data_IF_655010991496
#
_entry.id   IF_655010991496
#
_cell.length_a   1.000
_cell.length_b   1.000
_cell.length_c   1.000
_cell.angle_alpha   90.00
_cell.angle_beta   90.00
_cell.angle_gamma   90.00
#
_symmetry.space_group_name_H-M   'P 1'
#
loop_
_entity.id
_entity.type
_entity.pdbx_description
1 polymer ?
#
# COMPACT_ATOMS: atom_id res chain seq x y z
N UNK A 1 -3.06 15.77 -58.60
CA UNK A 1 -3.92 16.70 -58.04
C UNK A 1 -3.74 17.91 -57.47
N UNK A 2 -3.51 19.01 -57.60
CA UNK A 2 -2.92 20.29 -56.28
C UNK A 2 -3.32 20.54 -55.58
N UNK A 3 -2.77 20.63 -54.16
CA UNK A 3 -2.51 21.26 -53.26
C UNK A 3 -3.25 22.95 -53.00
N UNK A 4 -4.12 23.52 -52.63
CA UNK A 4 -4.24 24.74 -52.22
C UNK A 4 -4.22 25.54 -51.20
N UNK A 5 -3.84 26.67 -50.81
CA UNK A 5 -3.07 26.96 -49.23
C UNK A 5 -4.40 27.79 -48.68
N UNK A 6 -4.63 28.30 -47.01
CA UNK A 6 -5.10 28.94 -46.65
C UNK A 6 -5.08 30.37 -46.58
N UNK A 7 -5.80 31.14 -46.22
CA UNK A 7 -5.40 32.57 -46.42
C UNK A 7 -5.05 33.23 -44.84
N UNK A 8 -3.95 33.96 -44.68
CA UNK A 8 -3.30 34.74 -43.43
C UNK A 8 -4.47 35.70 -43.16
N UNK A 9 -4.51 36.13 -42.26
CA UNK A 9 -5.95 37.20 -41.41
C UNK A 9 -5.16 38.07 -40.88
N UNK A 10 -4.39 38.99 -41.18
CA UNK A 10 -3.63 40.08 -40.68
C UNK A 10 -4.80 41.34 -39.50
N UNK A 11 -4.62 41.19 -38.25
CA UNK A 11 -5.17 42.29 -38.31
C UNK A 11 -4.14 43.50 -37.61
N UNK A 12 -4.90 44.79 -38.17
CA UNK A 12 -4.01 45.98 -38.42
C UNK A 12 -4.26 47.16 -36.29
N UNK A 13 -3.78 47.62 -36.31
CA UNK A 13 -3.89 48.62 -35.25
C UNK A 13 -4.24 49.60 -35.45
N UNK A 14 -5.17 50.46 -35.60
CA UNK A 14 -5.74 51.96 -35.97
C UNK A 14 -5.34 52.57 -34.09
N UNK A 15 -4.73 53.79 -33.81
CA UNK A 15 -4.59 54.75 -32.94
C UNK A 15 -5.76 55.73 -33.66
N UNK A 16 -6.20 56.52 -32.52
CA UNK A 16 -6.84 57.84 -32.16
C UNK A 16 -7.82 58.01 -31.24
N UNK A 17 -7.75 59.06 -30.42
CA UNK A 17 -7.39 59.92 -30.34
C UNK A 17 -7.72 60.68 -29.10
N UNK A 18 -6.68 61.58 -28.52
CA UNK A 18 -7.02 62.35 -26.93
C UNK A 18 -8.55 62.88 -26.63
N UNK A 19 -8.75 63.03 -25.64
CA UNK A 19 -9.66 64.63 -25.11
C UNK A 19 -9.97 64.74 -23.91
N UNK A 20 -9.12 65.71 -23.46
CA UNK A 20 -9.07 66.14 -22.35
C UNK A 20 -10.24 66.67 -21.62
N UNK A 21 -11.05 66.39 -20.46
CA UNK A 21 -11.27 67.12 -19.72
C UNK A 21 -11.16 66.85 -17.84
N UNK A 22 -10.33 68.28 -17.13
CA UNK A 22 -10.30 67.85 -16.03
C UNK A 22 -11.20 68.03 -14.95
N UNK A 23 -11.28 67.72 -13.96
CA UNK A 23 -12.50 68.34 -12.65
C UNK A 23 -11.51 67.77 -11.32
N UNK A 24 -11.57 68.64 -10.63
CA UNK A 24 -11.11 68.43 -9.40
C UNK A 24 -11.12 67.31 -8.43
N UNK A 25 -10.06 67.58 -7.30
CA UNK A 25 -9.92 67.18 -6.19
C UNK A 25 -11.00 66.39 -5.18
N UNK A 26 -10.77 65.36 -4.96
CA UNK A 26 -11.18 64.44 -3.82
C UNK A 26 -10.30 63.53 -3.20
N UNK A 27 -10.01 64.38 -2.19
CA UNK A 27 -9.05 63.24 -1.70
C UNK A 27 -9.38 62.16 -0.44
N UNK A 28 -9.95 61.15 -1.13
CA UNK A 28 -10.16 59.52 -0.63
C UNK A 28 -9.04 58.55 -0.32
N UNK A 29 -8.58 58.85 0.57
CA UNK A 29 -7.23 57.90 1.39
C UNK A 29 -7.87 56.67 1.30
N UNK A 30 -7.18 55.47 -0.07
CA UNK A 30 -7.25 54.17 -0.23
C UNK A 30 -6.41 53.67 0.64
N UNK A 31 -6.80 53.71 2.08
CA UNK A 31 -6.06 52.41 2.48
C UNK A 31 -5.66 51.35 2.38
N UNK A 32 -4.77 51.05 1.91
CA UNK A 32 -4.45 49.80 1.03
C UNK A 32 -4.30 48.68 1.99
N UNK A 33 -5.30 47.37 1.64
CA UNK A 33 -5.56 46.24 3.31
C UNK A 33 -4.53 45.34 2.28
N UNK A 34 -3.22 45.31 2.59
CA UNK A 34 -1.92 45.02 2.46
C UNK A 34 -2.46 43.50 2.61
N UNK A 35 -2.72 42.13 1.41
CA UNK A 35 -3.32 41.17 1.96
C UNK A 35 -2.22 40.29 2.99
N UNK A 36 -2.98 40.01 3.97
CA UNK A 36 -1.77 39.23 4.93
C UNK A 36 -1.07 37.92 4.22
N UNK A 37 0.18 37.77 4.22
CA UNK A 37 0.78 36.84 3.32
C UNK A 37 0.04 35.44 3.63
N UNK A 38 -0.35 34.90 2.95
CA UNK A 38 -0.66 33.08 2.77
C UNK A 38 -0.18 32.52 3.33
N UNK A 39 -0.27 32.18 4.50
CA UNK A 39 0.13 31.23 5.46
C UNK A 39 0.78 30.04 4.59
N UNK A 40 1.69 29.25 4.49
CA UNK A 40 2.49 28.15 3.72
C UNK A 40 1.26 27.06 4.07
N UNK A 41 0.66 26.44 2.86
CA UNK A 41 -0.17 25.46 2.95
C UNK A 41 0.77 24.42 4.19
N UNK A 42 0.01 23.81 5.27
CA UNK A 42 0.91 22.62 5.38
C UNK A 42 1.17 21.57 4.97
N UNK A 43 2.34 20.83 5.13
CA UNK A 43 3.04 19.76 4.37
C UNK A 43 1.82 19.02 4.46
N UNK A 44 1.48 17.69 3.20
CA UNK A 44 0.27 17.13 2.90
C UNK A 44 0.98 16.03 4.32
N UNK A 45 -0.25 15.48 4.55
CA UNK A 45 -0.14 13.89 6.06
C UNK A 45 0.81 12.98 5.56
N UNK A 46 1.69 12.78 6.05
CA UNK A 46 2.39 11.35 5.74
C UNK A 46 1.65 9.99 5.20
N UNK A 47 2.19 9.52 4.38
CA UNK A 47 2.08 8.11 4.23
C UNK A 47 2.73 7.10 4.46
N UNK A 48 2.28 5.91 5.16
CA UNK A 48 2.89 4.80 5.25
C UNK A 48 3.08 3.69 4.28
N UNK A 49 3.57 2.90 3.14
CA UNK A 49 3.40 2.32 2.58
C UNK A 49 4.12 0.90 3.06
N UNK A 50 3.22 -0.22 3.55
CA UNK A 50 4.26 -1.35 4.39
C UNK A 50 3.94 -2.46 3.17
N UNK A 51 4.01 -2.45 2.12
CA UNK A 51 4.42 -3.38 1.01
C UNK A 51 5.12 -2.57 -0.82
N UNK A 52 5.69 -2.73 -0.92
CA UNK A 52 6.40 -2.88 -2.05
C UNK A 52 7.63 -3.93 -2.30
N UNK A 53 8.09 -3.67 -3.19
CA UNK A 53 8.68 -4.66 -3.78
C UNK A 53 9.91 -4.36 -4.40
N UNK A 54 11.43 -4.19 -5.06
CA UNK A 54 12.13 -4.02 -5.78
C UNK A 54 12.51 -4.66 -6.85
N UNK A 55 12.39 -4.02 -7.70
CA UNK A 55 12.60 -4.61 -9.30
C UNK A 55 11.27 -5.58 -9.60
N UNK A 56 10.26 -4.63 -9.21
CA UNK A 56 8.95 -5.42 -9.49
C UNK A 56 8.30 -5.62 -10.58
N UNK A 57 7.94 -6.75 -11.58
CA UNK A 57 8.07 -7.37 -13.08
C UNK A 57 8.81 -6.16 -13.68
N UNK A 58 9.89 -6.05 -13.38
CA UNK A 58 11.28 -5.31 -13.97
C UNK A 58 11.01 -3.74 -14.35
N UNK A 59 10.07 -3.15 -13.02
CA UNK A 59 10.15 -1.82 -12.91
C UNK A 59 11.57 -1.85 -11.92
N UNK A 60 12.63 -0.64 -12.70
CA UNK A 60 13.63 -0.32 -11.92
C UNK A 60 13.39 0.55 -10.45
N UNK A 61 14.82 -0.15 -9.46
CA UNK A 61 14.14 0.98 -8.37
C UNK A 61 14.37 2.40 -8.03
N UNK A 62 14.90 2.79 -9.67
CA UNK A 62 14.55 4.41 -9.38
C UNK A 62 12.93 5.08 -9.87
N UNK A 63 12.37 4.09 -10.93
CA UNK A 63 11.18 4.25 -11.37
C UNK A 63 10.34 3.99 -10.05
N UNK A 64 10.50 3.20 -9.06
CA UNK A 64 10.21 2.47 -7.87
C UNK A 64 9.79 4.00 -6.89
N UNK A 65 11.21 4.93 -6.74
CA UNK A 65 11.06 6.12 -6.02
C UNK A 65 10.65 7.08 -6.56
N UNK A 66 10.36 7.07 -7.79
CA UNK A 66 9.81 8.25 -8.48
C UNK A 66 8.10 7.96 -8.16
N UNK A 67 7.78 6.27 -8.31
CA UNK A 67 6.29 6.25 -7.86
C UNK A 67 6.30 6.31 -6.51
N UNK A 68 6.54 6.31 -5.57
CA UNK A 68 6.58 6.31 -4.18
C UNK A 68 6.10 7.69 -3.93
N UNK A 69 6.90 8.60 -4.37
CA UNK A 69 6.66 9.91 -4.29
C UNK A 69 5.74 10.58 -5.33
N UNK A 70 5.44 10.02 -6.07
CA UNK A 70 4.12 10.42 -6.69
C UNK A 70 3.22 10.12 -5.91
N UNK A 71 2.60 9.48 -5.46
CA UNK A 71 1.55 9.11 -4.67
C UNK A 71 1.72 9.99 -3.24
N UNK A 72 3.04 10.61 -3.16
CA UNK A 72 2.83 10.93 -1.99
C UNK A 72 2.72 10.22 -0.25
N UNK A 73 4.01 9.03 -0.74
CA UNK A 73 3.96 8.36 0.26
C UNK A 73 5.96 8.40 0.94
N UNK A 74 5.83 8.61 2.25
CA UNK A 74 6.65 9.32 2.91
C UNK A 74 7.91 8.08 3.30
N UNK A 75 7.15 7.24 3.87
CA UNK A 75 8.09 5.89 4.33
C UNK A 75 7.19 4.46 3.53
N UNK A 76 8.20 3.34 3.22
CA UNK A 76 7.99 2.26 2.51
C UNK A 76 8.85 1.04 3.13
N UNK A 77 8.29 0.19 3.07
CA UNK A 77 8.80 -1.66 3.49
C UNK A 77 8.94 -2.26 2.05
N UNK A 78 9.85 -2.38 2.42
CA UNK A 78 10.30 -2.73 1.05
C UNK A 78 10.49 -4.64 1.38
N UNK A 79 9.66 -5.47 0.75
CA UNK A 79 9.54 -7.08 1.20
C UNK A 79 9.96 -7.86 0.12
N UNK A 80 10.89 -8.52 0.72
CA UNK A 80 11.81 -9.83 -0.27
C UNK A 80 11.22 -10.84 -0.54
N UNK A 81 11.86 -11.48 -1.77
CA UNK A 81 11.84 -12.43 -2.37
C UNK A 81 12.14 -13.91 -1.47
N UNK A 82 13.01 -13.22 -0.57
CA UNK A 82 13.77 -14.67 0.36
C UNK A 82 15.35 -14.04 -0.16
N UNK A 83 16.21 -15.24 -0.10
CA UNK A 83 17.46 -15.10 -0.63
C UNK A 83 18.46 -14.31 -1.23
N UNK A 84 20.09 -13.48 -0.88
CA UNK A 84 20.45 -12.91 -1.22
C UNK A 84 20.20 -12.57 -2.90
N UNK A 85 19.65 -12.27 -3.54
CA UNK A 85 19.37 -11.75 -5.21
C UNK A 85 19.50 -10.27 -5.72
N UNK A 86 20.51 -10.62 -6.95
CA UNK A 86 20.12 -9.13 -7.57
C UNK A 86 19.29 -9.40 -8.46
N UNK A 87 18.89 -10.51 -8.81
CA UNK A 87 17.97 -10.97 -10.13
C UNK A 87 16.40 -11.10 -9.57
N UNK A 88 15.90 -10.82 -10.13
CA UNK A 88 13.87 -11.26 -10.34
C UNK A 88 14.27 -13.06 -10.28
N UNK A 89 13.74 -13.33 -9.39
CA UNK A 89 13.56 -15.00 -8.97
C UNK A 89 14.76 -15.22 -8.29
N UNK A 90 14.38 -15.41 -6.94
CA UNK A 90 15.34 -16.53 -5.96
C UNK A 90 15.75 -17.78 -6.16
N UNK A 91 15.49 -18.25 -5.11
CA UNK A 91 16.02 -19.83 -5.31
C UNK A 91 14.42 -20.62 -5.48
N UNK A 92 14.48 -22.04 -6.19
CA UNK A 92 13.91 -22.57 -6.41
C UNK A 92 13.03 -23.87 -5.31
N UNK A 93 12.78 -23.36 -3.92
CA UNK A 93 11.80 -24.27 -3.42
C UNK A 93 10.79 -24.29 -3.83
N UNK A 94 10.26 -25.48 -3.40
CA UNK A 94 8.89 -26.21 -4.31
C UNK A 94 7.77 -25.41 -4.02
N UNK A 95 7.63 -24.64 -3.09
CA UNK A 95 6.27 -23.89 -2.28
C UNK A 95 6.51 -22.42 -3.23
N UNK A 96 7.47 -21.98 -3.74
CA UNK A 96 7.89 -20.80 -4.23
C UNK A 96 6.93 -19.68 -4.85
N UNK A 97 5.86 -19.09 -4.43
CA UNK A 97 5.73 -18.33 -5.49
C UNK A 97 5.55 -16.71 -5.76
N UNK A 98 6.70 -16.15 -4.94
CA UNK A 98 6.71 -14.79 -4.95
C UNK A 98 7.95 -14.92 -6.19
N UNK A 99 8.94 -15.99 -6.43
CA UNK A 99 10.37 -15.77 -6.92
C UNK A 99 10.73 -15.24 -8.06
N UNK A 100 9.32 -14.72 -8.81
CA UNK A 100 9.55 -14.34 -10.50
C UNK A 100 9.64 -13.00 -10.55
N UNK A 101 9.41 -12.11 -9.47
CA UNK A 101 8.92 -10.68 -9.84
C UNK A 101 9.71 -9.93 -8.71
N UNK A 102 10.59 -10.38 -8.05
CA UNK A 102 11.16 -9.07 -7.27
C UNK A 102 12.41 -9.47 -6.33
N UNK A 103 13.23 -8.77 -6.23
CA UNK A 103 15.03 -9.19 -5.32
C UNK A 103 14.45 -9.45 -4.45
N UNK A 104 15.42 -10.25 -3.71
CA UNK A 104 15.91 -10.49 -1.93
C UNK A 104 16.13 -10.24 -1.14
N UNK A 105 16.74 -10.81 -0.12
CA UNK A 105 17.07 -9.61 1.18
C UNK A 105 18.12 -8.78 1.13
N UNK A 106 18.98 -9.37 0.20
CA UNK A 106 20.18 -8.39 0.20
C UNK A 106 20.22 -6.96 -0.63
N UNK A 107 19.53 -7.22 -1.33
CA UNK A 107 19.23 -6.18 -2.28
C UNK A 107 17.86 -5.12 -1.43
N UNK A 108 16.84 -5.09 -0.87
CA UNK A 108 15.95 -4.86 -0.26
C UNK A 108 16.95 -3.91 1.37
N UNK A 109 17.56 -4.77 1.69
CA UNK A 109 18.55 -3.99 3.03
C UNK A 109 19.21 -2.90 2.05
N UNK A 110 19.86 -3.43 1.06
CA UNK A 110 21.22 -2.48 0.74
C UNK A 110 20.32 -1.26 -0.01
N UNK A 111 18.86 -1.52 -0.20
CA UNK A 111 18.47 0.00 -1.08
C UNK A 111 17.82 0.67 0.10
N UNK A 112 17.21 0.05 1.45
CA UNK A 112 16.62 0.57 2.29
C UNK A 112 17.78 1.59 2.95
N UNK A 113 19.03 0.64 3.36
CA UNK A 113 20.28 1.62 4.18
C UNK A 113 20.95 2.81 3.04
N UNK A 114 20.79 3.18 1.79
CA UNK A 114 21.00 3.88 0.73
C UNK A 114 20.01 4.86 0.95
N UNK A 115 18.83 4.88 1.53
CA UNK A 115 17.55 5.89 1.08
C UNK A 115 16.80 5.90 2.71
N UNK A 116 18.37 5.94 4.04
CA UNK A 116 17.37 5.94 5.20
C UNK A 116 16.09 7.31 5.46
N UNK A 117 15.20 6.45 6.11
CA UNK A 117 13.99 7.64 6.50
C UNK A 117 12.77 7.28 5.44
N UNK A 118 13.09 7.22 3.84
CA UNK A 118 12.30 6.94 3.63
C UNK A 118 12.22 5.09 3.02
N UNK A 119 12.77 4.28 3.20
CA UNK A 119 12.63 2.69 2.96
C UNK A 119 13.31 2.24 4.39
N UNK A 120 12.18 1.43 4.49
CA UNK A 120 12.56 0.14 5.43
C UNK A 120 12.53 -0.88 5.05
N UNK A 121 13.04 -1.93 5.46
CA UNK A 121 12.87 -3.87 4.87
C UNK A 121 12.50 -4.77 5.73
N UNK A 122 11.78 -5.84 5.16
CA UNK A 122 11.86 -6.73 5.59
C UNK A 122 12.26 -8.16 5.21
N UNK A 123 12.05 -9.24 6.12
CA UNK A 123 12.78 -10.61 5.88
C UNK A 123 12.16 -11.10 4.98
N UNK A 124 12.48 -12.27 4.17
CA UNK A 124 11.71 -13.38 3.64
C UNK A 124 12.48 -14.61 3.63
N UNK A 125 11.81 -15.71 3.50
CA UNK A 125 12.32 -16.73 2.39
C UNK A 125 11.29 -17.92 2.85
N UNK A 126 11.72 -18.78 1.23
CA UNK A 126 10.25 -19.52 1.36
C UNK A 126 10.24 -21.00 2.00
N UNK A 127 8.94 -20.85 2.56
CA UNK A 127 8.76 -21.28 4.35
C UNK A 127 9.07 -22.34 4.58
N UNK A 128 8.86 -23.92 3.67
CA UNK A 128 9.35 -25.29 3.39
C UNK A 128 10.75 -25.28 3.20
N UNK A 129 11.31 -24.38 3.61
CA UNK A 129 12.65 -24.59 3.28
C UNK A 129 13.33 -24.85 4.53
N UNK A 130 14.44 -25.78 5.22
CA UNK A 130 14.91 -26.33 6.34
C UNK A 130 15.81 -25.01 6.97
N UNK A 131 16.13 -23.98 6.09
CA UNK A 131 16.69 -22.76 7.04
C UNK A 131 16.02 -21.83 6.48
N UNK A 132 14.63 -21.61 6.34
CA UNK A 132 14.05 -20.74 6.38
C UNK A 132 14.02 -19.93 7.42
N UNK A 133 13.87 -20.13 8.82
CA UNK A 133 14.08 -19.70 10.15
C UNK A 133 15.20 -18.80 10.43
N UNK A 134 16.05 -19.74 9.97
CA UNK A 134 17.53 -18.77 10.00
C UNK A 134 18.09 -17.88 8.96
N UNK A 135 17.53 -18.11 7.86
CA UNK A 135 17.81 -16.94 7.08
C UNK A 135 17.42 -15.49 7.13
N UNK A 136 15.70 -15.67 7.85
CA UNK A 136 14.87 -14.78 7.95
C UNK A 136 15.23 -13.89 9.32
N UNK A 137 16.09 -14.67 10.45
CA UNK A 137 16.35 -14.30 11.75
C UNK A 137 17.52 -13.25 11.61
N UNK A 138 18.98 -13.61 10.26
CA UNK A 138 19.68 -12.96 9.98
C UNK A 138 19.83 -11.84 9.74
N UNK A 139 18.66 -11.37 8.68
CA UNK A 139 18.03 -10.32 8.78
C UNK A 139 17.20 -9.57 9.37
N UNK A 140 16.47 -10.05 10.54
CA UNK A 140 15.48 -9.40 11.72
C UNK A 140 16.79 -8.88 12.39
N UNK A 141 18.16 -9.83 12.77
CA UNK A 141 19.01 -9.30 13.72
C UNK A 141 19.68 -7.73 12.75
N UNK A 142 19.90 -7.88 11.66
CA UNK A 142 20.17 -6.64 10.45
C UNK A 142 19.26 -5.57 10.72
N UNK A 143 17.66 -5.71 11.51
CA UNK A 143 17.13 -4.57 11.81
C UNK A 143 15.62 -4.87 10.73
N UNK A 144 15.37 -5.67 9.80
CA UNK A 144 14.09 -6.18 9.19
C UNK A 144 12.97 -6.22 10.04
N UNK A 145 11.86 -5.04 9.62
CA UNK A 145 11.06 -5.01 10.68
C UNK A 145 9.62 -5.78 10.56
N UNK A 146 9.67 -6.48 9.28
CA UNK A 146 8.71 -7.46 9.27
C UNK A 146 8.82 -8.73 8.58
N UNK A 147 8.43 -9.94 8.70
CA UNK A 147 8.67 -11.31 7.77
C UNK A 147 7.49 -10.93 6.42
N UNK A 148 8.06 -10.65 5.61
CA UNK A 148 7.07 -10.33 4.60
C UNK A 148 7.47 -10.79 2.85
N UNK A 149 7.01 -10.58 1.92
CA UNK A 149 5.48 -11.34 1.80
C UNK A 149 6.03 -12.99 1.53
N UNK A 150 5.23 -13.72 3.03
CA UNK A 150 4.81 -15.18 2.88
C UNK A 150 3.67 -15.36 1.53
N UNK A 151 4.23 -15.34 0.57
CA UNK A 151 3.82 -16.13 -0.41
C UNK A 151 4.48 -17.32 -0.77
N UNK A 152 3.57 -18.50 -0.69
CA UNK A 152 4.10 -19.48 -0.34
C UNK A 152 2.80 -21.01 -0.78
N UNK A 153 2.91 -21.77 -1.37
CA UNK A 153 2.09 -23.05 -1.59
C UNK A 153 2.51 -23.64 -0.19
N UNK A 154 1.81 -23.17 0.62
CA UNK A 154 1.60 -23.89 2.01
C UNK A 154 0.52 -23.92 2.92
N UNK A 155 0.31 -24.52 3.87
CA UNK A 155 -0.62 -24.50 4.35
C UNK A 155 -0.85 -23.01 5.70
N UNK A 156 -1.67 -22.23 5.80
CA UNK A 156 -1.28 -21.51 7.14
C UNK A 156 -1.14 -22.11 8.67
N UNK A 157 -1.33 -23.03 8.96
CA UNK A 157 -1.01 -24.12 9.79
C UNK A 157 -0.01 -25.20 9.90
N UNK A 158 0.69 -25.04 9.15
CA UNK A 158 2.33 -26.07 8.85
C UNK A 158 2.67 -25.80 9.52
N UNK A 159 3.39 -26.73 10.23
CA UNK A 159 5.10 -26.89 11.09
C UNK A 159 5.81 -25.62 10.59
N UNK A 160 5.78 -25.40 9.52
CA UNK A 160 6.70 -24.57 8.49
C UNK A 160 6.34 -23.17 9.02
N UNK A 161 5.12 -22.74 8.80
CA UNK A 161 4.35 -21.53 9.04
C UNK A 161 4.39 -21.15 10.27
N UNK A 162 3.90 -22.49 11.41
CA UNK A 162 4.08 -22.32 12.88
C UNK A 162 5.40 -21.59 13.31
N UNK A 163 6.74 -22.40 12.59
CA UNK A 163 7.84 -21.56 13.33
C UNK A 163 8.17 -20.18 12.90
N UNK A 164 7.74 -19.79 11.56
CA UNK A 164 7.75 -18.38 11.75
C UNK A 164 7.06 -17.38 12.45
N UNK A 165 6.06 -17.90 12.77
CA UNK A 165 5.14 -17.20 13.80
C UNK A 165 5.79 -16.87 14.99
N UNK A 166 6.91 -18.34 15.16
CA UNK A 166 7.34 -18.31 16.57
C UNK A 166 8.49 -17.16 16.92
N UNK A 167 8.94 -17.31 15.16
CA UNK A 167 10.14 -16.47 14.86
C UNK A 167 9.73 -14.52 15.15
N UNK A 168 8.52 -14.36 14.97
CA UNK A 168 7.48 -13.48 14.83
C UNK A 168 7.62 -12.70 15.53
N UNK A 169 6.90 -13.24 16.86
CA UNK A 169 6.72 -13.12 18.12
C UNK A 169 8.30 -13.31 19.00
N UNK A 170 9.07 -13.98 18.46
CA UNK A 170 10.32 -13.67 19.13
C UNK A 170 11.23 -12.75 19.26
N UNK A 171 10.85 -12.13 18.19
CA UNK A 171 11.66 -10.63 17.30
C UNK A 171 10.32 -9.38 18.06
N UNK A 172 9.38 -9.75 18.02
CA UNK A 172 8.66 -8.89 18.40
C UNK A 172 7.73 -7.74 16.74
N UNK A 173 8.41 -8.65 15.88
CA UNK A 173 7.41 -8.19 14.47
C UNK A 173 6.68 -8.84 14.18
N UNK A 174 6.02 -8.13 12.77
CA UNK A 174 4.52 -8.72 12.29
C UNK A 174 5.09 -9.71 11.22
N UNK A 175 4.00 -10.62 10.60
CA UNK A 175 4.03 -11.49 9.83
C UNK A 175 2.81 -11.04 8.84
N UNK A 176 3.31 -10.95 7.59
CA UNK A 176 2.38 -10.88 6.46
C UNK A 176 2.15 -11.82 5.36
N UNK A 177 1.27 -12.59 5.52
CA UNK A 177 0.15 -13.43 4.71
C UNK A 177 -0.47 -13.48 3.77
N UNK A 178 0.05 -13.52 2.62
CA UNK A 178 -0.18 -13.84 0.94
C UNK A 178 -1.27 -14.98 0.94
N UNK A 179 -2.95 -14.74 1.22
CA UNK A 179 -4.09 -16.05 1.53
C UNK A 179 -4.33 -15.91 0.50
N UNK A 180 -4.22 -16.62 -0.79
CA UNK A 180 -4.52 -17.33 -1.64
C UNK A 180 -5.21 -19.03 -1.72
N UNK A 181 -6.85 -19.26 -1.27
CA UNK A 181 -7.24 -20.36 -1.41
C UNK A 181 -6.79 -21.18 -2.20
N UNK A 182 -6.35 -22.31 -1.98
CA UNK A 182 -5.57 -23.39 -3.13
C UNK A 182 -4.08 -23.49 -3.37
N UNK A 183 -3.84 -22.43 -3.55
CA UNK A 183 -2.38 -21.87 -4.11
C UNK A 183 -1.50 -21.32 -2.94
N UNK A 184 -1.98 -20.80 -2.22
CA UNK A 184 -0.38 -19.84 -1.28
C UNK A 184 -1.60 -19.64 0.20
N UNK A 185 -0.56 -19.78 0.99
CA UNK A 185 -1.15 -19.91 2.69
C UNK A 185 -2.83 -20.63 3.25
N UNK A 186 -2.47 -21.78 2.21
CA UNK A 186 -4.11 -22.09 2.32
C UNK A 186 -4.93 -22.44 3.60
N UNK A 187 -5.88 -22.65 3.96
CA UNK A 187 -6.22 -22.96 5.19
C UNK A 187 -7.27 -21.55 5.84
N UNK A 188 -7.70 -20.23 5.02
CA UNK A 188 -8.25 -19.25 5.69
C UNK A 188 -9.61 -19.60 6.79
N UNK A 189 -10.10 -20.59 6.39
CA UNK A 189 -10.67 -20.62 7.88
C UNK A 189 -10.24 -21.03 9.00
N UNK A 190 -8.87 -21.21 9.13
CA UNK A 190 -8.34 -22.05 9.98
C UNK A 190 -7.46 -21.51 11.01
N UNK A 191 -7.12 -20.54 9.88
CA UNK A 191 -6.46 -19.16 10.81
C UNK A 191 -6.49 -18.42 11.89
N UNK A 192 -7.88 -18.85 12.33
CA UNK A 192 -8.04 -18.01 14.08
C UNK A 192 -7.74 -18.96 15.06
N UNK A 193 -6.96 -20.58 14.55
CA UNK A 193 -6.87 -21.39 15.63
C UNK A 193 -4.87 -21.01 15.99
N UNK A 194 -4.50 -20.07 14.88
CA UNK A 194 -2.82 -19.69 14.70
C UNK A 194 -3.06 -18.37 15.84
N UNK A 195 -4.13 -17.35 15.05
CA UNK A 195 -3.95 -16.29 16.02
C UNK A 195 -4.19 -16.75 17.52
N UNK A 196 -4.90 -17.50 17.73
CA UNK A 196 -4.96 -18.07 19.35
C UNK A 196 -3.79 -18.94 20.12
N UNK A 197 -3.14 -19.54 19.10
CA UNK A 197 -1.61 -20.45 19.21
C UNK A 197 -0.95 -19.61 19.18
N UNK A 198 -0.72 -18.32 18.93
CA UNK A 198 0.32 -17.29 18.60
C UNK A 198 0.13 -15.84 19.44
N UNK A 199 -0.32 -15.74 20.41
CA UNK A 199 -1.19 -14.53 20.80
C UNK A 199 -0.09 -13.49 20.64
N UNK A 200 1.22 -13.46 20.54
CA UNK A 200 1.74 -12.66 20.55
C UNK A 200 2.71 -12.17 19.36
N UNK A 201 2.41 -13.21 18.39
CA UNK A 201 2.88 -12.76 16.92
C UNK A 201 1.59 -11.68 16.22
N UNK A 202 1.62 -10.82 15.66
CA UNK A 202 0.99 -9.84 14.95
C UNK A 202 0.94 -10.72 13.58
N UNK A 203 -0.03 -10.78 12.95
CA UNK A 203 -0.55 -11.07 11.80
C UNK A 203 -1.20 -10.05 11.12
N UNK A 204 -0.27 -10.30 9.60
CA UNK A 204 -0.88 -9.05 8.75
C UNK A 204 -1.68 -9.62 7.43
N UNK A 205 -3.08 -9.93 6.95
CA UNK A 205 -3.71 -10.61 6.58
C UNK A 205 -3.78 -9.84 4.83
N UNK A 206 -3.41 -10.55 3.70
CA UNK A 206 -3.15 -10.03 2.76
C UNK A 206 -3.66 -10.37 1.40
N UNK A 207 -3.93 -10.18 0.52
CA UNK A 207 -4.30 -11.16 -0.91
C UNK A 207 -6.10 -11.67 -1.21
N UNK A 208 -6.39 -11.97 -2.19
CA UNK A 208 -7.20 -12.51 -2.63
C UNK A 208 -8.37 -13.10 -1.76
N UNK A 209 -7.66 -13.68 -0.86
CA UNK A 209 -8.86 -14.35 -0.47
C UNK A 209 -9.04 -13.68 1.05
N UNK A 210 -8.48 -12.66 1.53
CA UNK A 210 -9.13 -12.17 2.67
C UNK A 210 -9.95 -11.20 1.68
N UNK A 211 -9.92 -10.18 0.89
CA UNK A 211 -10.28 -9.53 0.20
C UNK A 211 -11.87 -9.80 -0.17
N UNK A 212 -11.37 -11.29 -1.09
CA UNK A 212 -13.20 -11.77 -0.97
C UNK A 212 -14.54 -11.85 0.05
N UNK A 213 -13.25 -12.51 1.01
CA UNK A 213 -14.34 -13.13 2.65
C UNK A 213 -14.42 -11.58 3.37
N UNK A 214 -14.76 -10.42 2.88
CA UNK A 214 -15.62 -9.35 3.55
C UNK A 214 -17.06 -9.79 3.31
N UNK A 215 -17.37 -10.37 2.53
CA UNK A 215 -18.90 -10.72 1.97
C UNK A 215 -19.03 -11.83 3.47
N UNK A 216 -19.70 -11.46 3.88
CA UNK A 216 -20.60 -12.53 4.78
C UNK A 216 -21.29 -14.11 3.62
N UNK A 217 -21.43 -13.83 2.45
CA UNK A 217 -21.84 -14.28 1.02
C UNK A 217 -20.69 -15.16 0.42
N UNK A 218 -19.80 -14.60 -0.02
CA UNK A 218 -18.93 -15.00 -0.46
C UNK A 218 -18.92 -16.74 -0.59
N UNK A 219 -18.99 -17.27 -2.05
CA UNK A 219 -19.14 -18.47 -1.95
C UNK A 219 -17.66 -19.60 -2.41
N UNK A 220 -16.86 -19.12 -2.39
CA UNK A 220 -15.02 -19.02 -2.73
C UNK A 220 -14.99 -19.58 -4.19
N UNK A 221 -16.09 -18.81 -4.80
CA UNK A 221 -15.52 -19.56 -6.45
C UNK A 221 -14.18 -17.78 -7.38
N UNK A 222 -14.89 -16.68 -6.77
CA UNK A 222 -14.35 -15.78 -7.57
C UNK A 222 -13.16 -15.14 -6.90
N UNK A 223 -11.61 -14.78 -7.24
CA UNK A 223 -10.53 -14.37 -6.41
C UNK A 223 -10.87 -12.55 -6.61
N UNK A 224 -12.38 -12.11 -7.34
CA UNK A 224 -11.96 -10.81 -7.72
C UNK A 224 -13.88 -10.47 -7.47
N UNK A 225 -14.31 -11.14 -6.24
CA UNK A 225 -15.86 -10.83 -6.47
C UNK A 225 -16.36 -9.55 -7.00
N UNK A 226 -17.24 -9.25 -7.43
CA UNK A 226 -18.15 -8.08 -7.73
C UNK A 226 -19.49 -8.06 -7.04
N UNK A 227 -20.24 -7.08 -7.33
CA UNK A 227 -21.78 -6.50 -6.39
C UNK A 227 -21.35 -6.22 -4.99
N UNK A 228 -22.28 -6.20 -4.47
CA UNK A 228 -22.70 -5.87 -3.04
C UNK A 228 -22.18 -6.52 -2.47
N UNK A 229 -21.43 -6.05 -0.76
CA UNK A 229 -21.13 -7.31 0.06
C UNK A 229 -22.25 -7.66 1.41
N UNK A 230 -22.47 -8.21 2.03
CA UNK A 230 -22.93 -8.84 2.97
C UNK A 230 -21.95 -8.20 3.80
N UNK A 231 -22.35 -7.36 4.80
CA UNK A 231 -21.66 -7.58 6.26
C UNK A 231 -21.23 -9.33 6.88
N UNK A 232 -20.58 -8.93 7.73
CA UNK A 232 -20.48 -9.87 8.61
C UNK A 232 -19.01 -11.16 8.00
N UNK A 233 -18.91 -10.95 6.64
CA UNK A 233 -17.51 -12.06 6.73
C UNK A 233 -16.54 -12.48 7.33
N UNK A 234 -16.02 -13.16 6.79
CA UNK A 234 -15.05 -13.29 7.99
C UNK A 234 -13.46 -12.64 7.92
N UNK A 235 -13.39 -12.18 6.94
CA UNK A 235 -12.28 -11.32 7.08
C UNK A 235 -12.37 -10.00 8.25
N UNK A 236 -13.65 -9.13 8.27
CA UNK A 236 -14.56 -8.82 9.17
C UNK A 236 -14.58 -9.23 10.88
N UNK A 237 -15.02 -10.51 10.68
CA UNK A 237 -14.98 -10.77 11.90
C UNK A 237 -13.57 -11.30 12.62
N UNK A 238 -12.83 -11.62 11.93
CA UNK A 238 -10.91 -11.66 12.48
C UNK A 238 -10.82 -10.58 12.70
N UNK A 239 -10.55 -9.51 12.14
CA UNK A 239 -10.39 -8.03 12.32
C UNK A 239 -10.63 -7.43 13.72
N UNK A 240 -12.40 -7.77 14.00
CA UNK A 240 -12.95 -7.93 15.73
C UNK A 240 -12.37 -8.76 16.72
N UNK A 241 -12.43 -9.74 16.29
CA UNK A 241 -12.40 -10.72 16.83
C UNK A 241 -11.27 -11.08 18.03
N UNK A 242 -9.89 -10.75 16.86
CA UNK A 242 -8.47 -11.02 17.20
C UNK A 242 -7.46 -9.95 17.64
N UNK A 243 -7.19 -9.61 18.83
CA UNK A 243 -6.30 -8.28 18.90
C UNK A 243 -5.00 -8.16 17.78
N UNK A 244 -4.80 -9.40 17.77
CA UNK A 244 -3.06 -9.48 17.04
C UNK A 244 -3.78 -10.03 15.52
N UNK A 245 -4.56 -9.58 14.52
CA UNK A 245 -5.11 -9.63 13.54
C UNK A 245 -5.33 -8.29 12.86
N UNK A 246 -4.55 -8.10 11.53
CA UNK A 246 -4.51 -6.79 10.86
C UNK A 246 -4.80 -7.41 9.42
N UNK A 247 -4.91 -6.51 8.58
CA UNK A 247 -5.05 -6.39 7.23
C UNK A 247 -4.45 -5.57 6.09
N UNK A 248 -3.56 -5.76 5.38
CA UNK A 248 -3.11 -4.87 4.02
C UNK A 248 -4.09 -5.06 3.31
N UNK A 249 -4.14 -3.50 2.92
CA UNK A 249 -4.97 -3.05 1.83
C UNK A 249 -4.08 -2.99 0.56
N UNK A 250 -3.49 -3.71 0.35
CA UNK A 250 -2.53 -3.71 -1.38
C UNK A 250 -3.34 -4.62 -2.19
N UNK A 251 -2.44 -4.11 -3.47
CA UNK A 251 -2.61 -4.78 -4.66
C UNK A 251 -4.28 -4.83 -5.43
N UNK A 252 -4.72 -5.24 -6.49
CA UNK A 252 -5.69 -5.28 -6.89
C UNK A 252 -7.05 -5.66 -6.24
N UNK A 253 -6.84 -6.60 -5.68
CA UNK A 253 -7.35 -7.32 -4.25
C UNK A 253 -8.10 -6.69 -3.35
N UNK A 254 -7.26 -5.45 -2.63
CA UNK A 254 -7.29 -4.54 -1.64
C UNK A 254 -8.06 -3.68 -2.53
N UNK A 255 -7.79 -3.08 -3.53
CA UNK A 255 -8.61 -2.23 -4.34
C UNK A 255 -9.48 -2.64 -4.72
N UNK A 256 -10.02 -3.74 -5.34
CA UNK A 256 -11.58 -3.76 -5.47
C UNK A 256 -12.49 -4.46 -4.57
N UNK A 257 -11.80 -4.80 -3.75
CA UNK A 257 -12.84 -4.90 -2.10
C UNK A 257 -13.21 -2.87 -1.79
N UNK A 258 -12.59 -2.05 -2.21
CA UNK A 258 -12.86 -0.68 -1.35
C UNK A 258 -14.10 -0.32 -2.94
N UNK A 259 -13.64 -0.65 -3.87
CA UNK A 259 -14.60 0.13 -5.42
C UNK A 259 -15.99 -0.68 -5.35
N UNK A 260 -16.28 -2.57 -4.96
CA UNK A 260 -17.01 -3.27 -5.58
C UNK A 260 -18.74 -2.31 -4.85
N UNK A 261 -18.52 -1.76 -3.68
CA UNK A 261 -19.56 -1.66 -2.79
C UNK A 261 -19.46 -0.28 -1.66
N UNK A 262 -19.94 1.09 -2.16
CA UNK A 262 -19.34 2.15 -1.31
C UNK A 262 -19.57 2.26 -0.28
N UNK A 263 -21.22 1.62 0.17
CA UNK A 263 -21.83 1.57 1.54
C UNK A 263 -21.16 0.43 2.33
N UNK A 264 -20.38 -0.70 1.88
CA UNK A 264 -19.66 -1.42 2.67
C UNK A 264 -18.50 -0.91 3.11
N UNK A 265 -18.19 -0.43 1.99
CA UNK A 265 -16.86 0.42 2.34
C UNK A 265 -16.54 1.37 3.53
N UNK A 266 -17.45 2.51 3.39
CA UNK A 266 -17.48 3.54 4.38
C UNK A 266 -17.56 2.44 5.88
N UNK A 267 -18.86 1.77 5.75
CA UNK A 267 -19.35 0.88 6.70
C UNK A 267 -17.82 0.41 7.31
N UNK A 268 -16.71 -0.64 6.91
CA UNK A 268 -15.75 -1.47 7.07
C UNK A 268 -14.76 -0.50 7.13
N UNK A 269 -14.01 0.55 6.54
CA UNK A 269 -12.89 1.00 7.08
C UNK A 269 -13.58 2.22 8.61
N UNK A 270 -14.88 2.84 8.54
CA UNK A 270 -14.96 2.87 10.17
C UNK A 270 -14.83 2.08 11.23
N UNK A 271 -15.24 0.76 10.73
CA UNK A 271 -15.72 -0.46 12.02
C UNK A 271 -14.34 -0.89 12.06
N UNK A 272 -13.31 -0.70 11.19
CA UNK A 272 -11.92 -1.59 11.52
C UNK A 272 -10.70 -0.41 11.22
N UNK A 273 -11.02 0.84 11.25
CA UNK A 273 -10.08 1.71 11.20
C UNK A 273 -9.02 1.50 11.72
N UNK A 274 -8.44 1.03 12.85
CA UNK A 274 -7.30 0.72 13.84
C UNK A 274 -6.69 -0.60 13.14
N UNK A 275 -7.36 -1.31 12.75
CA UNK A 275 -6.57 -2.73 11.83
C UNK A 275 -6.40 -2.62 10.24
N UNK A 276 -6.85 -2.18 10.11
CA UNK A 276 -6.53 -1.64 8.42
C UNK A 276 -4.98 -0.75 8.26
N UNK A 277 -3.96 -1.78 7.09
CA UNK A 277 -3.19 -0.67 6.66
C UNK A 277 -2.68 -0.36 5.36
N UNK A 278 -2.44 0.31 4.98
CA UNK A 278 -2.23 0.54 3.45
C UNK A 278 -0.93 0.01 3.17
N UNK A 279 -0.48 -0.86 1.90
CA UNK A 279 0.19 -1.31 1.01
C UNK A 279 -0.28 -0.78 -0.15
N UNK A 280 1.04 -0.93 -0.68
CA UNK A 280 0.58 -1.29 -2.65
C UNK A 280 0.52 -2.03 -3.32
N UNK A 281 1.90 -2.95 -3.12
CA UNK A 281 1.97 -4.06 -3.70
C UNK A 281 1.78 -3.18 -5.43
N UNK A 282 2.31 -2.23 -5.92
CA UNK A 282 2.31 -2.11 -7.01
C UNK A 282 3.29 -2.01 -7.99
N UNK A 283 3.39 -2.70 -8.82
CA UNK A 283 4.21 -2.79 -10.21
C UNK A 283 4.00 -1.05 -11.14
N UNK A 284 3.72 -0.42 -10.86
CA UNK A 284 2.94 0.79 -11.76
C UNK A 284 4.29 1.67 -11.64
N UNK A 285 4.95 3.02 -12.65
CA UNK A 285 5.87 3.42 -12.59
C UNK A 285 5.74 4.54 -12.34
N UNK A 286 4.44 4.98 -12.85
CA UNK A 286 4.10 6.77 -12.60
C UNK A 286 3.36 7.25 -11.18
N UNK A 287 2.93 6.05 -9.81
CA UNK A 287 2.45 6.82 -9.32
C UNK A 287 0.88 6.94 -9.44
N UNK A 288 0.27 7.25 -10.69
CA UNK A 288 -0.80 7.96 -10.78
C UNK A 288 -1.87 7.24 -11.75
N UNK A 289 -2.95 7.98 -11.92
CA UNK A 289 -3.77 7.32 -13.06
C UNK A 289 -4.58 6.06 -12.37
N UNK A 290 -5.61 5.59 -13.40
CA UNK A 290 -6.01 4.06 -13.63
C UNK A 290 -4.87 3.13 -13.55
N UNK A 291 -4.20 2.95 -13.80
CA UNK A 291 -2.71 1.92 -13.95
C UNK A 291 -2.33 1.89 -12.50
N UNK A 292 -2.24 2.80 -11.92
CA UNK A 292 -1.62 2.87 -10.51
C UNK A 292 -2.62 2.27 -9.38
N UNK A 293 -2.78 1.09 -8.88
CA UNK A 293 -3.13 0.41 -7.92
C UNK A 293 -3.26 1.10 -6.30
N UNK A 294 -2.30 1.43 -6.41
CA UNK A 294 -1.44 1.56 -5.24
C UNK A 294 -1.98 3.72 -4.86
N UNK A 295 -2.14 4.61 -5.98
CA UNK A 295 -2.77 5.63 -5.97
C UNK A 295 -4.47 5.18 -5.52
N UNK A 296 -4.93 4.64 -6.76
CA UNK A 296 -6.32 3.76 -6.71
C UNK A 296 -6.53 3.58 -5.14
N UNK A 297 -6.14 2.65 -4.96
CA UNK A 297 -6.25 2.98 -2.88
C UNK A 297 -6.57 4.04 -2.08
N UNK A 298 -5.32 4.69 -2.21
CA UNK A 298 -5.36 6.22 -1.75
C UNK A 298 -6.54 6.67 -1.94
N UNK A 299 -6.62 6.82 -2.43
CA UNK A 299 -7.61 7.81 -3.30
C UNK A 299 -9.73 7.02 -2.71
N UNK A 300 -9.08 5.79 -2.90
CA UNK A 300 -10.57 5.28 -2.57
C UNK A 300 -10.40 5.50 -0.87
N UNK A 301 -9.94 5.14 -0.02
CA UNK A 301 -9.52 4.91 1.74
C UNK A 301 -10.04 7.08 1.60
N UNK A 302 -9.50 8.02 1.06
CA UNK A 302 -9.80 9.27 1.47
C UNK A 302 -11.26 10.06 0.58
N UNK A 303 -12.06 9.03 -0.08
CA UNK A 303 -13.09 8.89 -0.48
C UNK A 303 -14.08 8.63 0.86
N UNK A 304 -14.07 7.29 0.90
CA UNK A 304 -14.96 6.17 1.75
C UNK A 304 -14.40 6.85 3.32
N UNK A 305 -13.51 6.89 3.81
CA UNK A 305 -13.28 7.26 5.36
C UNK A 305 -14.23 8.18 5.64
N UNK A 306 -14.87 8.10 7.07
CA UNK A 306 -15.72 8.83 7.60
C UNK A 306 -15.10 10.10 7.54
N UNK A 307 -13.91 10.10 8.06
CA UNK A 307 -13.54 11.64 8.86
C UNK A 307 -12.16 11.69 8.47
N UNK A 308 -11.56 12.77 8.46
CA UNK A 308 -9.88 12.99 8.27
C UNK A 308 -9.18 12.19 9.32
N UNK A 309 -9.54 12.15 10.33
CA UNK A 309 -9.00 10.93 11.42
C UNK A 309 -9.08 9.46 10.66
N UNK A 310 -10.46 9.26 10.70
CA UNK A 310 -10.09 7.63 9.79
C UNK A 310 -8.81 6.93 9.04
N UNK A 311 -8.81 8.15 8.45
CA UNK A 311 -8.22 8.19 6.79
C UNK A 311 -6.37 8.56 7.15
N UNK A 312 -6.62 9.36 8.23
CA UNK A 312 -5.04 9.56 9.15
C UNK A 312 -4.49 7.79 9.78
N UNK A 313 -5.57 7.37 10.19
CA UNK A 313 -5.18 5.66 11.06
C UNK A 313 -4.79 5.46 9.91
N UNK A 314 -5.47 5.05 8.98
CA UNK A 314 -5.04 3.95 7.92
C UNK A 314 -4.10 4.23 6.89
N UNK A 315 -3.52 5.23 6.76
CA UNK A 315 -2.69 5.86 5.88
C UNK A 315 -1.60 6.02 6.71
N UNK A 316 -1.31 6.02 7.97
CA UNK A 316 -0.18 6.24 8.88
C UNK A 316 -0.16 6.04 9.85
N UNK A 317 -0.54 6.03 11.27
CA UNK A 317 -0.76 6.22 12.26
C UNK A 317 -0.92 4.87 12.47
N UNK A 318 -1.52 3.79 12.26
CA UNK A 318 -1.84 2.24 12.46
C UNK A 318 -0.43 1.95 12.03
N UNK A 319 0.08 1.81 10.80
CA UNK A 319 1.57 1.63 10.00
C UNK A 319 2.66 1.94 11.23
N UNK A 320 3.12 3.42 11.94
CA UNK A 320 3.42 3.81 12.46
C UNK A 320 3.42 3.37 14.13
N UNK A 321 2.46 2.58 14.34
CA UNK A 321 2.42 2.47 15.97
C UNK A 321 2.74 0.85 15.84
N UNK A 322 2.49 0.10 14.39
CA UNK A 322 2.45 -1.32 14.71
C UNK A 322 3.79 -1.15 14.04
N UNK A 323 4.81 -0.81 13.65
CA UNK A 323 6.36 -0.81 13.20
C UNK A 323 7.18 0.39 14.27
N UNK A 324 6.58 1.05 14.62
CA UNK A 324 7.37 1.83 16.04
C UNK A 324 8.51 2.46 15.31
N UNK A 325 7.73 3.77 14.30
CA UNK A 325 8.43 4.32 13.37
C UNK A 325 8.43 5.81 14.26
#
# INVERSE_FOLDING_TARGET
>A
MPVQPTPNLTCSCSRRAFLTAGVALGGASLAGYAAAPSQPNPPPDPIIDIHQHTHYHGRSDQQMLAHQRAMGVTTSILLPAGRPTVRLTTHGGRSNGLAANCTGNEAVMAYAKAHPGEFLFGANEVTDLPEAAVEIEKYLKLGAKIIAEQKFGVQCDSLESERLYKLAADYDVPILLHLQEGTYNSGFKRLPTMFRKFPKTVFIMHAQTTWANIDANYDGKSLYPTGPVAKGGLTSQYLADYANCFADMSAGSGLNSLLRDEEHTRWFLEKHQDKVLYGSDCADTLGRGPGCQGAGTIAAIRKYAANKAVERKILFENSKKLFRL
#
